data_IF_367848473234
#
_entry.id   IF_367848473234
#
_cell.length_a   1.000
_cell.length_b   1.000
_cell.length_c   1.000
_cell.angle_alpha   90.00
_cell.angle_beta   90.00
_cell.angle_gamma   90.00
#
_symmetry.space_group_name_H-M   'P 1'
#
loop_
_entity.id
_entity.type
_entity.pdbx_description
1 polymer ?
#
# COMPACT_ATOMS: atom_id res chain seq x y z
N UNK A 1 3.99 -3.60 32.65
CA UNK A 1 4.70 -3.85 31.52
C UNK A 1 4.93 -5.33 31.81
N UNK A 2 4.96 -5.88 30.29
CA UNK A 2 5.31 -7.05 30.63
C UNK A 2 6.73 -7.27 30.29
N UNK A 3 7.80 -8.65 30.23
CA UNK A 3 9.39 -8.64 29.95
C UNK A 3 9.58 -8.58 28.00
N UNK A 4 8.72 -9.51 27.78
CA UNK A 4 8.49 -9.25 25.82
C UNK A 4 8.11 -7.56 25.78
N UNK A 5 7.53 -7.15 25.83
CA UNK A 5 6.68 -6.42 25.78
C UNK A 5 8.31 -5.06 25.83
N UNK A 6 8.86 -5.23 27.15
CA UNK A 6 10.22 -4.30 27.48
C UNK A 6 11.77 -4.87 26.28
N UNK A 7 11.46 -6.16 26.03
CA UNK A 7 12.31 -6.91 25.08
C UNK A 7 12.33 -6.74 23.73
N UNK A 8 11.08 -6.07 23.22
CA UNK A 8 10.74 -5.67 21.89
C UNK A 8 11.13 -4.20 22.00
N UNK A 9 10.57 -3.27 22.89
CA UNK A 9 11.09 -1.84 22.31
C UNK A 9 12.30 -1.31 22.47
N UNK A 10 13.36 -2.16 23.64
CA UNK A 10 14.42 -2.05 23.59
C UNK A 10 14.87 -2.20 21.87
N UNK A 11 14.81 -3.50 21.70
CA UNK A 11 15.38 -3.68 19.88
C UNK A 11 14.88 -3.05 18.97
N UNK A 12 13.46 -2.26 19.02
CA UNK A 12 12.84 -1.31 18.10
C UNK A 12 13.85 0.01 18.54
N UNK A 13 14.12 0.49 19.66
CA UNK A 13 14.92 1.58 20.14
C UNK A 13 16.65 1.57 19.03
N UNK A 14 17.38 0.33 19.65
CA UNK A 14 18.09 0.25 18.82
C UNK A 14 18.59 0.02 17.61
N UNK A 15 17.64 -0.45 16.88
CA UNK A 15 17.49 -1.13 15.43
C UNK A 15 18.16 0.63 14.66
N UNK A 16 18.97 0.79 14.20
CA UNK A 16 19.67 1.56 12.78
C UNK A 16 17.68 1.99 12.24
N UNK A 17 18.42 3.54 11.50
CA UNK A 17 17.60 4.02 11.25
C UNK A 17 16.97 3.48 9.93
N UNK A 18 18.47 3.10 9.02
CA UNK A 18 17.50 2.33 7.78
C UNK A 18 17.22 1.23 7.31
N UNK A 19 17.55 0.60 8.84
CA UNK A 19 16.71 -1.05 9.24
C UNK A 19 15.23 -0.89 9.33
N UNK A 20 14.86 0.42 10.02
CA UNK A 20 13.47 0.72 10.04
C UNK A 20 12.65 0.91 9.19
N UNK A 21 13.20 1.87 8.27
CA UNK A 21 12.92 2.49 6.57
C UNK A 21 12.54 0.97 5.80
N UNK A 22 13.83 0.33 6.02
CA UNK A 22 13.44 -0.63 4.93
C UNK A 22 12.30 -1.86 5.51
N UNK A 23 11.76 -2.03 6.86
CA UNK A 23 10.95 -3.16 7.10
C UNK A 23 10.02 -1.93 6.68
N UNK A 24 9.44 -1.24 6.94
CA UNK A 24 8.66 0.03 6.81
C UNK A 24 8.16 -0.21 5.51
N UNK A 25 9.35 -0.39 4.22
CA UNK A 25 9.04 -0.09 2.90
C UNK A 25 8.65 -1.52 2.51
N UNK A 26 8.94 -2.52 2.96
CA UNK A 26 8.73 -4.33 3.06
C UNK A 26 6.85 -4.15 3.40
N UNK A 27 6.60 -3.81 4.69
CA UNK A 27 5.31 -3.59 5.05
C UNK A 27 4.67 -3.02 4.17
N UNK A 28 4.97 -1.90 3.67
CA UNK A 28 3.70 -0.83 2.50
C UNK A 28 3.81 -1.61 0.98
N UNK A 29 4.88 -2.34 0.87
CA UNK A 29 4.82 -3.51 -0.06
C UNK A 29 3.92 -4.37 -0.47
N UNK A 30 3.78 -5.11 1.09
CA UNK A 30 3.21 -6.66 1.57
C UNK A 30 1.81 -6.05 1.55
N UNK A 31 1.21 -4.42 2.15
CA UNK A 31 0.01 -3.66 1.75
C UNK A 31 -0.50 -3.54 0.14
N UNK A 32 0.27 -3.22 -0.64
CA UNK A 32 -0.43 -2.98 -1.81
C UNK A 32 -0.12 -4.45 -2.87
N UNK A 33 0.47 -5.29 -2.52
CA UNK A 33 0.75 -6.45 -2.78
C UNK A 33 -0.83 -7.40 -2.40
N UNK A 34 -1.77 -7.19 -1.31
CA UNK A 34 -2.91 -7.74 -0.67
C UNK A 34 -4.13 -7.08 -1.27
N UNK A 35 -3.63 -5.89 -1.82
CA UNK A 35 -4.65 -5.14 -2.55
C UNK A 35 -4.85 -5.07 -3.95
N UNK A 36 -3.44 -5.19 -4.34
CA UNK A 36 -3.38 -6.21 -5.79
C UNK A 36 -4.63 -6.99 -5.82
N UNK A 37 -4.52 -8.14 -4.72
CA UNK A 37 -4.78 -9.58 -5.39
C UNK A 37 -6.69 -9.07 -4.84
N UNK A 38 -6.80 -7.92 -3.98
CA UNK A 38 -8.73 -7.93 -4.40
C UNK A 38 -8.63 -7.30 -5.38
N UNK A 39 -7.98 -6.41 -5.28
CA UNK A 39 -9.02 -5.64 -7.21
C UNK A 39 -8.61 -7.16 -8.08
N UNK A 40 -7.75 -7.45 -8.36
CA UNK A 40 -7.91 -8.71 -9.46
C UNK A 40 -9.06 -9.74 -8.93
N UNK A 41 -9.01 -9.66 -8.09
CA UNK A 41 -10.26 -10.68 -8.21
C UNK A 41 -11.77 -10.27 -7.99
N UNK A 42 -11.77 -8.91 -7.66
CA UNK A 42 -13.52 -7.84 -7.75
C UNK A 42 -13.55 -8.05 -9.37
N UNK A 43 -12.06 -7.14 -9.98
CA UNK A 43 -12.49 -6.49 -11.33
C UNK A 43 -12.17 -7.80 -12.48
N UNK A 44 -11.30 -8.31 -12.38
CA UNK A 44 -10.71 -9.21 -13.31
C UNK A 44 -9.38 -9.31 -13.45
N UNK A 45 -8.81 -9.68 -14.52
CA UNK A 45 -7.20 -9.34 -15.01
C UNK A 45 -7.36 -7.89 -16.08
N UNK A 46 -6.21 -7.21 -15.79
CA UNK A 46 -6.52 -6.07 -16.74
C UNK A 46 -4.82 -5.69 -16.54
N UNK A 47 -4.84 -4.09 -17.40
CA UNK A 47 -3.35 -4.21 -17.66
C UNK A 47 -2.62 -3.42 -16.27
N UNK A 48 -1.20 -3.56 -16.55
CA UNK A 48 -0.73 -3.07 -15.48
C UNK A 48 -0.39 -1.49 -14.60
N UNK A 49 -0.96 -0.73 -15.57
CA UNK A 49 -1.31 0.62 -15.90
C UNK A 49 -2.60 0.96 -15.16
N UNK A 50 -3.53 0.39 -15.21
CA UNK A 50 -5.40 0.31 -15.01
C UNK A 50 -4.90 -0.34 -13.42
N UNK A 51 -4.50 -1.26 -13.26
CA UNK A 51 -4.12 -2.20 -12.05
C UNK A 51 -3.45 -1.02 -10.89
N UNK A 52 -2.51 -0.28 -11.32
CA UNK A 52 -1.33 0.75 -10.40
C UNK A 52 -2.96 1.67 -10.59
N UNK A 53 -4.01 1.91 -11.32
CA UNK A 53 -4.65 3.23 -10.54
C UNK A 53 -5.85 2.66 -9.77
N UNK A 54 -5.84 1.32 -9.81
CA UNK A 54 -7.15 0.83 -8.93
C UNK A 54 -6.76 0.50 -7.91
N UNK A 55 -5.59 0.35 -7.35
CA UNK A 55 -4.98 -0.43 -6.20
C UNK A 55 -5.12 1.62 -5.78
N UNK A 56 -4.28 2.72 -6.35
CA UNK A 56 -4.51 4.08 -6.18
C UNK A 56 -5.62 4.64 -5.54
N UNK A 57 -7.07 4.08 -6.49
CA UNK A 57 -8.13 4.68 -5.83
C UNK A 57 -8.55 3.41 -4.70
N UNK A 58 -8.38 2.32 -4.13
CA UNK A 58 -8.36 1.88 -3.00
C UNK A 58 -7.57 2.51 -1.84
N UNK A 59 -6.31 2.60 -2.14
CA UNK A 59 -5.22 3.47 -0.67
C UNK A 59 -5.72 4.73 -0.66
N UNK A 60 -6.21 5.34 -1.52
CA UNK A 60 -5.87 6.87 -1.78
C UNK A 60 -7.49 7.69 -2.12
N UNK A 61 -8.37 6.87 -2.42
CA UNK A 61 -9.65 7.39 -3.16
C UNK A 61 -10.63 8.01 -2.19
N UNK A 62 -10.65 7.79 -0.70
CA UNK A 62 -10.83 8.71 0.51
C UNK A 62 -10.80 10.23 0.33
N UNK A 63 -9.89 10.82 -0.33
CA UNK A 63 -9.69 11.91 -0.18
C UNK A 63 -10.21 12.78 -2.14
N UNK A 64 -10.85 13.50 -1.67
CA UNK A 64 -11.66 14.07 -2.81
C UNK A 64 -10.60 14.26 -3.71
N UNK A 65 -10.01 15.33 -3.66
CA UNK A 65 -8.86 15.55 -4.92
C UNK A 65 -8.45 14.59 -5.35
N UNK A 66 -8.32 13.77 -5.09
CA UNK A 66 -7.13 12.41 -5.10
C UNK A 66 -7.71 11.76 -6.17
N UNK A 67 -8.73 11.62 -5.32
CA UNK A 67 -9.99 9.89 -6.17
C UNK A 67 -10.22 10.77 -7.46
N UNK A 68 -10.68 12.38 -7.95
CA UNK A 68 -10.90 12.99 -9.29
C UNK A 68 -9.56 12.95 -9.92
N UNK A 69 -8.84 12.68 -9.40
CA UNK A 69 -7.07 12.75 -10.65
C UNK A 69 -6.92 11.23 -10.68
N UNK A 70 -7.17 10.57 -9.85
CA UNK A 70 -7.31 8.88 -10.56
C UNK A 70 -8.25 8.78 -10.86
N UNK A 71 -9.50 8.90 -11.08
CA UNK A 71 -10.99 8.63 -11.89
C UNK A 71 -10.71 9.51 -13.10
N UNK A 72 -9.60 10.44 -13.15
CA UNK A 72 -9.41 11.08 -14.91
C UNK A 72 -8.74 10.09 -14.92
N UNK A 73 -7.17 9.84 -14.81
CA UNK A 73 -6.46 8.89 -15.19
C UNK A 73 -7.29 7.93 -16.05
N UNK A 74 -8.17 6.75 -14.96
CA UNK A 74 -8.77 5.60 -15.54
C UNK A 74 -9.29 6.42 -16.66
N UNK A 75 -10.04 7.26 -16.77
CA UNK A 75 -10.38 7.73 -18.31
C UNK A 75 -9.64 7.32 -19.34
N UNK A 76 -8.28 7.72 -18.96
CA UNK A 76 -7.44 7.51 -19.99
C UNK A 76 -6.76 5.77 -20.45
N UNK A 77 -7.23 5.07 -19.41
CA UNK A 77 -6.10 4.13 -19.76
C UNK A 77 -7.45 2.90 -20.42
N UNK A 78 -7.18 2.34 -21.11
CA UNK A 78 -7.92 1.38 -21.59
C UNK A 78 -8.49 0.29 -20.72
N UNK A 79 -9.61 -0.76 -20.90
CA UNK A 79 -10.27 -1.88 -20.19
C UNK A 79 -9.28 -2.66 -20.16
#
# INVERSE_FOLDING_TARGET
MSDVQRRYEKLIDEMPIHVKVARAAEMFQWSRDWIMRQVLAEKGPMSEERLRLEIAMRMYGHEEPVRQLIEKALSHVAK
#
